data_IF_600219848311
#
_entry.id   IF_600219848311
#
_cell.length_a   1.000
_cell.length_b   1.000
_cell.length_c   1.000
_cell.angle_alpha   90.00
_cell.angle_beta   90.00
_cell.angle_gamma   90.00
#
_symmetry.space_group_name_H-M   'P 1'
#
loop_
_entity.id
_entity.type
_entity.pdbx_description
1 polymer ?
#
# COMPACT_ATOMS: atom_id res chain seq x y z
N UNK A 1 -1.03 -42.18 27.08
CA UNK A 1 -1.69 -41.35 25.79
C UNK A 1 -2.10 -39.96 26.40
N UNK A 2 -2.45 -39.55 27.77
CA UNK A 2 -2.79 -38.11 27.57
C UNK A 2 -0.90 -37.11 28.09
N UNK A 3 -0.32 -38.04 28.69
CA UNK A 3 1.23 -37.40 28.36
C UNK A 3 1.50 -36.93 26.79
N UNK A 4 1.05 -37.89 25.91
CA UNK A 4 1.66 -37.82 24.67
C UNK A 4 0.98 -36.35 24.32
N UNK A 5 -0.09 -36.19 24.22
CA UNK A 5 -1.16 -35.33 23.57
C UNK A 5 -0.80 -34.14 24.06
N UNK A 6 0.30 -33.93 25.40
CA UNK A 6 0.44 -32.63 26.07
C UNK A 6 1.51 -31.82 25.86
N UNK A 7 2.02 -32.97 25.36
CA UNK A 7 3.79 -33.09 24.74
C UNK A 7 3.68 -32.60 23.53
N UNK A 8 2.59 -33.04 22.62
CA UNK A 8 2.34 -32.97 21.03
C UNK A 8 1.63 -30.96 21.16
N UNK A 9 0.60 -30.96 22.02
CA UNK A 9 0.51 -29.60 22.38
C UNK A 9 1.36 -28.24 22.38
N UNK A 10 2.39 -28.53 23.05
CA UNK A 10 3.93 -27.69 23.64
C UNK A 10 4.57 -27.88 22.47
N UNK A 11 4.44 -28.27 21.25
CA UNK A 11 5.18 -28.00 20.10
C UNK A 11 4.67 -26.69 19.14
N UNK A 12 3.04 -26.91 19.32
CA UNK A 12 2.50 -25.95 18.29
C UNK A 12 2.55 -24.49 19.02
N UNK A 13 3.95 -23.85 19.93
CA UNK A 13 4.08 -22.12 20.05
C UNK A 13 4.42 -21.22 18.85
N UNK A 14 3.49 -20.65 18.67
CA UNK A 14 3.21 -19.58 17.89
C UNK A 14 4.95 -19.05 17.43
N UNK A 15 5.81 -19.26 16.73
CA UNK A 15 7.29 -18.41 16.27
C UNK A 15 6.29 -16.85 15.91
N UNK A 16 6.49 -16.06 16.83
CA UNK A 16 6.13 -14.30 16.27
C UNK A 16 7.24 -14.07 15.26
N UNK A 17 7.13 -14.24 14.00
CA UNK A 17 7.34 -13.55 12.92
C UNK A 17 7.49 -12.10 12.82
N UNK A 18 8.35 -10.51 13.44
CA UNK A 18 8.00 -10.06 13.49
C UNK A 18 8.83 -8.86 11.99
N UNK A 19 8.37 -8.18 11.24
CA UNK A 19 8.74 -7.01 10.09
C UNK A 19 9.31 -6.03 11.28
N UNK A 20 10.69 -6.13 11.15
CA UNK A 20 11.58 -5.47 11.80
C UNK A 20 11.09 -3.16 11.43
N UNK A 21 11.36 -3.10 10.21
CA UNK A 21 11.06 -2.11 10.15
C UNK A 21 9.62 -2.14 9.38
N UNK A 22 8.65 -0.86 10.34
CA UNK A 22 7.39 -1.05 10.17
C UNK A 22 7.14 0.57 9.79
N UNK A 23 6.27 0.53 8.60
CA UNK A 23 5.84 2.40 8.22
C UNK A 23 4.83 2.88 8.82
N UNK A 24 4.71 4.03 9.27
CA UNK A 24 3.46 4.13 9.76
C UNK A 24 2.59 4.79 8.58
N UNK A 25 1.80 4.19 8.07
CA UNK A 25 0.63 4.49 7.30
C UNK A 25 1.00 3.48 5.67
N UNK A 26 0.07 3.92 5.31
CA UNK A 26 -0.06 2.66 3.84
C UNK A 26 -0.05 3.55 2.25
N UNK A 27 -0.10 5.25 2.48
CA UNK A 27 0.28 5.81 1.60
C UNK A 27 0.46 7.26 1.66
N UNK A 28 1.14 8.26 0.96
CA UNK A 28 1.71 9.28 1.30
C UNK A 28 0.35 10.42 0.60
N UNK A 29 -0.22 11.34 1.03
CA UNK A 29 -0.67 12.08 0.26
C UNK A 29 -0.19 13.41 0.54
N UNK A 30 0.76 14.38 -0.81
CA UNK A 30 1.57 15.39 -1.20
C UNK A 30 0.38 15.99 -1.87
N UNK A 31 0.14 17.57 -1.13
CA UNK A 31 -0.50 18.59 -1.95
C UNK A 31 0.43 19.15 -2.44
N UNK A 32 0.26 19.93 -3.81
CA UNK A 32 0.80 21.14 -4.16
C UNK A 32 1.30 22.38 -3.23
N UNK A 33 2.13 22.38 -3.09
CA UNK A 33 2.85 23.92 -2.49
C UNK A 33 3.15 23.80 -1.17
N UNK A 34 3.11 21.92 -0.57
CA UNK A 34 4.08 21.80 0.18
C UNK A 34 5.49 21.36 0.50
N UNK A 35 6.13 22.37 1.39
CA UNK A 35 7.55 22.17 1.62
C UNK A 35 7.81 20.47 1.42
N UNK A 36 7.10 20.13 2.50
CA UNK A 36 7.92 18.51 2.38
C UNK A 36 6.68 17.74 3.46
N UNK A 37 6.47 16.46 3.31
CA UNK A 37 5.65 15.22 3.57
C UNK A 37 6.39 14.29 4.72
N UNK A 38 6.70 14.19 6.06
CA UNK A 38 6.94 13.47 7.02
C UNK A 38 6.42 12.15 7.01
N UNK A 39 7.37 10.75 6.80
CA UNK A 39 7.23 9.45 7.19
C UNK A 39 7.55 9.17 7.91
N UNK A 40 7.39 8.43 9.28
CA UNK A 40 7.53 7.74 10.30
C UNK A 40 8.29 6.44 10.36
N UNK A 41 9.33 5.77 10.04
CA UNK A 41 9.81 4.13 10.36
C UNK A 41 10.03 4.17 11.79
N UNK A 42 9.62 3.20 12.00
CA UNK A 42 9.93 2.23 13.47
C UNK A 42 10.42 1.33 13.33
N UNK A 43 11.51 0.69 13.73
CA UNK A 43 12.07 -0.80 14.11
C UNK A 43 12.19 -1.13 14.68
N UNK A 44 10.76 -2.46 15.21
CA UNK A 44 10.01 -3.37 15.79
C UNK A 44 10.92 -4.07 16.19
N UNK A 45 11.96 -4.67 15.28
CA UNK A 45 13.38 -5.32 15.57
C UNK A 45 14.27 -5.35 16.99
N UNK A 46 15.05 -6.17 17.40
CA UNK A 46 15.73 -6.05 18.23
C UNK A 46 17.33 -5.45 17.82
N UNK A 47 17.80 -5.77 16.55
CA UNK A 47 18.62 -5.82 15.89
C UNK A 47 18.49 -4.58 15.07
N UNK A 48 20.11 -3.71 14.67
CA UNK A 48 19.88 -2.52 13.72
C UNK A 48 19.04 -3.12 12.54
N UNK A 49 18.71 -2.06 11.65
CA UNK A 49 18.62 -2.48 10.10
C UNK A 49 18.94 -1.04 9.62
N UNK A 50 19.58 -1.26 8.31
CA UNK A 50 19.57 -0.56 6.93
C UNK A 50 18.52 -0.26 6.51
N UNK A 51 18.21 1.07 6.06
CA UNK A 51 17.17 1.27 5.41
C UNK A 51 17.46 1.97 4.34
N UNK A 52 17.07 1.59 2.68
CA UNK A 52 17.53 2.38 1.50
C UNK A 52 16.04 2.66 1.16
N UNK A 53 15.46 3.76 0.68
CA UNK A 53 14.33 4.30 0.33
C UNK A 53 14.74 5.48 -1.09
N UNK A 54 13.82 4.95 -1.66
CA UNK A 54 13.93 5.65 -3.19
C UNK A 54 11.99 5.91 -3.33
N UNK A 55 11.76 7.09 -4.17
CA UNK A 55 10.74 6.71 -5.37
C UNK A 55 10.32 6.94 -6.65
N UNK A 56 9.67 6.10 -7.34
CA UNK A 56 9.58 5.39 -8.61
C UNK A 56 8.06 6.47 -9.53
N UNK A 57 7.94 6.47 -10.53
CA UNK A 57 6.71 7.06 -11.67
C UNK A 57 5.74 5.40 -11.69
N UNK A 58 6.33 4.02 -11.15
CA UNK A 58 5.28 2.85 -11.12
C UNK A 58 5.98 1.77 -11.96
N UNK A 59 7.52 1.79 -11.66
CA UNK A 59 7.94 0.63 -12.23
C UNK A 59 8.44 -0.23 -11.07
N UNK A 60 7.80 -1.41 -10.81
CA UNK A 60 7.87 -2.19 -9.87
C UNK A 60 9.62 -3.27 -9.75
N UNK A 61 10.41 -2.80 -11.03
CA UNK A 61 11.26 -3.24 -11.04
C UNK A 61 12.51 -2.00 -10.49
N UNK A 62 12.70 -0.91 -10.22
CA UNK A 62 13.01 0.78 -10.17
C UNK A 62 13.92 0.05 -9.16
N UNK A 63 15.55 0.49 -8.79
CA UNK A 63 16.36 0.93 -8.09
C UNK A 63 16.27 1.91 -7.65
N UNK A 64 17.19 2.26 -6.64
CA UNK A 64 17.76 3.96 -6.59
C UNK A 64 18.30 4.85 -7.58
N UNK A 65 19.05 3.81 -7.76
CA UNK A 65 19.89 4.67 -9.29
C UNK A 65 19.05 4.91 -10.75
N UNK A 66 18.09 4.19 -10.83
CA UNK A 66 16.98 4.60 -12.18
C UNK A 66 15.65 5.05 -11.99
N UNK A 67 15.32 4.94 -10.65
CA UNK A 67 14.22 5.69 -10.00
C UNK A 67 13.98 7.05 -10.93
N UNK A 68 12.43 6.79 -11.45
CA UNK A 68 12.22 8.50 -11.96
C UNK A 68 11.45 8.84 -11.14
N UNK A 69 11.49 10.35 -10.65
CA UNK A 69 10.49 10.37 -9.87
C UNK A 69 10.75 12.15 -9.77
N UNK A 70 9.78 12.87 -9.54
CA UNK A 70 10.01 14.21 -9.27
C UNK A 70 10.28 14.28 -7.76
N UNK A 71 10.07 13.68 -7.08
CA UNK A 71 10.32 13.57 -5.41
C UNK A 71 11.68 12.98 -5.46
N UNK A 72 12.20 13.41 -3.86
CA UNK A 72 13.06 12.89 -3.04
C UNK A 72 13.02 12.95 -1.80
N UNK A 73 13.79 11.50 -1.46
CA UNK A 73 13.75 11.59 0.51
C UNK A 73 14.88 11.88 1.35
N UNK A 74 14.69 12.06 2.17
CA UNK A 74 15.80 12.78 3.20
C UNK A 74 15.55 12.06 4.31
N UNK A 75 16.64 11.16 5.04
CA UNK A 75 17.73 10.71 4.58
C UNK A 75 17.30 9.74 3.65
N UNK A 76 18.10 9.37 2.18
CA UNK A 76 17.57 8.28 1.29
C UNK A 76 18.36 6.94 1.76
N UNK A 77 19.47 7.10 2.99
CA UNK A 77 19.62 5.63 3.20
C UNK A 77 20.01 6.09 4.74
N UNK A 78 19.68 5.14 5.90
CA UNK A 78 19.70 5.12 7.42
C UNK A 78 19.58 4.10 7.88
N UNK A 79 20.98 3.86 8.64
CA UNK A 79 20.50 2.57 9.88
C UNK A 79 19.69 3.14 11.10
N UNK A 80 19.02 2.34 11.17
CA UNK A 80 18.01 2.46 12.20
C UNK A 80 18.25 1.49 13.78
N UNK A 81 18.24 2.06 14.09
CA UNK A 81 18.93 0.99 15.54
C UNK A 81 17.71 -0.24 16.12
N UNK A 82 17.98 -1.08 16.85
CA UNK A 82 16.27 -1.38 17.19
C UNK A 82 15.62 -1.12 18.53
N UNK A 83 14.54 -0.80 17.74
CA UNK A 83 13.24 0.01 19.41
C UNK A 83 13.75 1.59 18.94
N UNK A 84 13.91 2.18 17.52
CA UNK A 84 14.09 3.29 17.45
C UNK A 84 13.54 3.18 15.97
N UNK A 85 12.91 4.98 16.10
CA UNK A 85 12.21 5.34 15.25
C UNK A 85 13.35 6.42 14.35
N UNK A 86 13.25 6.32 12.94
CA UNK A 86 13.10 7.49 12.23
C UNK A 86 12.25 8.07 11.48
N UNK A 87 12.58 9.80 10.79
CA UNK A 87 11.39 10.35 10.16
C UNK A 87 11.93 10.25 8.74
N UNK A 88 11.76 10.08 7.03
CA UNK A 88 11.98 10.07 6.24
C UNK A 88 10.92 11.11 5.70
N UNK A 89 11.56 12.53 5.03
CA UNK A 89 11.07 13.52 4.79
C UNK A 89 10.96 13.21 2.92
N UNK A 90 9.99 13.26 2.50
CA UNK A 90 9.62 13.51 1.27
C UNK A 90 9.31 14.73 1.02
N UNK A 91 10.76 15.26 -0.21
CA UNK A 91 10.29 16.78 -1.06
C UNK A 91 9.81 16.59 -2.51
N UNK A 92 9.34 17.69 -2.87
CA UNK A 92 9.20 17.66 -4.54
C UNK A 92 10.20 18.48 -4.80
N UNK A 93 11.30 17.89 -6.02
CA UNK A 93 12.16 18.44 -6.84
C UNK A 93 11.36 19.66 -7.61
N UNK A 94 10.68 19.65 -8.10
CA UNK A 94 10.20 19.88 -9.61
C UNK A 94 8.81 20.92 -9.44
N UNK A 95 8.98 21.85 -9.08
CA UNK A 95 8.20 23.25 -8.81
C UNK A 95 7.04 23.36 -10.24
N UNK A 96 7.44 22.54 -11.40
CA UNK A 96 6.49 22.69 -12.36
C UNK A 96 5.80 21.39 -12.20
N UNK A 97 4.84 20.02 -11.53
CA UNK A 97 4.32 19.78 -11.38
C UNK A 97 2.67 20.07 -11.50
N UNK A 98 2.58 20.19 -12.59
CA UNK A 98 0.57 19.94 -12.83
C UNK A 98 0.25 19.72 -13.41
N UNK A 99 -1.29 19.33 -13.42
CA UNK A 99 -2.28 18.36 -13.52
C UNK A 99 -3.51 19.31 -12.92
N UNK A 100 -4.31 18.57 -13.63
CA UNK A 100 -6.14 18.49 -13.17
C UNK A 100 -6.56 17.16 -12.76
N UNK A 101 -5.62 16.79 -12.39
CA UNK A 101 -6.23 15.04 -11.86
C UNK A 101 -5.12 14.83 -10.89
N UNK A 102 -4.86 14.02 -9.42
CA UNK A 102 -4.21 13.17 -8.63
C UNK A 102 -2.97 12.36 -9.96
N UNK A 103 -1.57 12.74 -9.10
CA UNK A 103 -1.08 11.56 -9.41
C UNK A 103 -0.14 10.75 -8.74
N UNK A 104 0.63 9.44 -9.45
CA UNK A 104 0.78 8.59 -8.67
C UNK A 104 1.82 8.18 -8.68
N UNK A 105 2.49 8.37 -7.50
CA UNK A 105 4.11 7.14 -7.50
C UNK A 105 4.50 6.40 -6.33
N UNK A 106 5.46 5.90 -6.05
CA UNK A 106 6.11 4.83 -5.56
C UNK A 106 7.03 5.13 -4.15
N UNK A 107 6.38 4.94 -3.62
CA UNK A 107 7.72 4.96 -2.03
C UNK A 107 8.26 3.55 -1.85
N UNK A 108 9.25 3.00 -2.22
CA UNK A 108 9.97 1.98 -2.38
C UNK A 108 10.93 2.03 -0.53
N UNK A 109 10.64 1.41 0.46
CA UNK A 109 11.62 1.29 1.35
C UNK A 109 12.34 -0.32 1.78
N UNK A 110 13.66 -0.41 1.13
CA UNK A 110 14.44 -1.74 1.31
C UNK A 110 14.83 -1.77 2.39
N UNK A 111 14.42 -3.27 3.29
CA UNK A 111 14.83 -3.06 4.96
C UNK A 111 15.96 -4.37 5.12
N UNK A 112 17.56 -3.97 5.61
CA UNK A 112 18.29 -4.70 5.44
C UNK A 112 18.59 -5.00 6.85
N UNK A 113 18.18 -5.80 7.19
CA UNK A 113 18.29 -6.39 8.98
C UNK A 113 20.11 -6.85 9.01
N UNK A 114 20.53 -6.40 10.20
CA UNK A 114 21.75 -6.21 10.68
C UNK A 114 22.17 -7.77 11.29
N UNK A 115 22.91 -8.72 10.80
CA UNK A 115 23.66 -9.97 11.34
C UNK A 115 23.44 -10.41 12.66
N UNK A 116 22.93 -11.19 13.43
CA UNK A 116 23.46 -11.01 14.91
C UNK A 116 25.05 -11.76 15.15
N UNK A 117 25.24 -10.63 15.74
CA UNK A 117 26.87 -11.98 16.11
C UNK A 117 27.34 -13.17 16.17
N UNK A 118 26.04 -13.90 16.67
CA UNK A 118 25.38 -14.89 17.45
C UNK A 118 25.43 -15.70 16.11
N UNK A 119 25.51 -15.73 14.79
CA UNK A 119 25.18 -16.13 13.34
C UNK A 119 26.87 -16.73 12.76
N UNK A 120 27.61 -15.42 13.46
CA UNK A 120 28.95 -15.41 12.98
C UNK A 120 30.03 -16.96 13.08
N UNK A 121 29.78 -17.17 11.50
CA UNK A 121 30.94 -18.40 11.37
C UNK A 121 29.79 -19.53 11.20
N UNK A 122 28.36 -19.27 11.08
CA UNK A 122 27.63 -20.17 10.91
C UNK A 122 27.11 -19.84 9.42
N UNK A 123 25.92 -20.94 9.15
CA UNK A 123 24.92 -20.98 8.21
C UNK A 123 23.72 -20.12 8.41
N UNK A 124 23.30 -19.29 7.62
CA UNK A 124 21.86 -18.84 7.93
C UNK A 124 21.91 -18.14 6.92
N UNK A 125 20.51 -17.58 6.44
CA UNK A 125 19.83 -17.03 5.37
C UNK A 125 19.44 -15.47 5.80
N UNK A 126 19.73 -14.89 5.49
CA UNK A 126 19.43 -13.03 5.20
C UNK A 126 18.34 -12.47 4.47
N UNK A 127 16.85 -12.30 4.74
CA UNK A 127 16.36 -11.38 3.92
C UNK A 127 16.18 -10.06 4.17
N UNK A 128 16.57 -9.66 2.73
CA UNK A 128 15.85 -8.06 2.77
C UNK A 128 14.33 -7.70 2.42
N UNK A 129 13.71 -6.83 2.56
CA UNK A 129 12.41 -6.76 2.18
C UNK A 129 12.10 -5.86 1.83
N UNK A 130 11.56 -5.73 0.72
CA UNK A 130 11.05 -4.38 -0.21
C UNK A 130 9.67 -4.04 0.55
N UNK A 131 9.20 -2.52 1.08
CA UNK A 131 7.84 -2.48 1.00
C UNK A 131 7.93 -1.75 0.27
N UNK A 132 6.27 -1.12 -0.48
CA UNK A 132 6.49 -0.51 -1.14
C UNK A 132 4.51 0.56 -0.95
N UNK A 133 5.07 1.35 -0.93
CA UNK A 133 3.41 2.63 -0.39
C UNK A 133 3.64 3.09 -1.88
N UNK A 134 2.15 4.01 -1.67
CA UNK A 134 1.76 5.12 -2.76
C UNK A 134 1.62 5.93 -2.59
N UNK A 135 2.00 7.07 -3.42
CA UNK A 135 2.39 8.83 -3.07
C UNK A 135 1.69 9.64 -4.21
N UNK A 136 0.39 9.69 -3.53
CA UNK A 136 -0.35 10.79 -4.43
C UNK A 136 -0.25 12.04 -4.54
N UNK A 137 0.33 12.93 -5.50
CA UNK A 137 0.78 14.08 -5.66
C UNK A 137 -1.12 14.89 -6.10
N UNK A 138 -1.27 15.98 -5.21
CA UNK A 138 -2.31 16.68 -5.67
C UNK A 138 -2.28 18.00 -5.60
N UNK A 139 -2.73 18.59 -7.33
CA UNK A 139 -2.77 19.52 -7.70
C UNK A 139 -3.60 20.49 -7.08
N UNK A 140 -3.48 21.95 -6.41
CA UNK A 140 -4.15 22.66 -6.09
C UNK A 140 -5.69 23.35 -6.76
N UNK A 141 -5.48 22.89 -8.13
CA UNK A 141 -6.95 23.11 -8.86
C UNK A 141 -7.90 21.62 -8.97
N UNK A 142 -8.19 21.19 -8.20
CA UNK A 142 -8.66 19.54 -8.28
C UNK A 142 -9.69 20.42 -7.66
N UNK A 143 -10.83 19.85 -7.94
CA UNK A 143 -12.56 20.58 -8.02
C UNK A 143 -12.84 19.42 -7.14
N UNK A 144 -12.85 18.78 -7.60
CA UNK A 144 -13.75 17.26 -6.54
C UNK A 144 -12.74 17.03 -5.00
N UNK A 145 -14.16 16.99 -4.09
CA UNK A 145 -13.87 16.34 -2.95
C UNK A 145 -13.29 14.91 -2.75
N UNK A 146 -11.77 14.75 -2.07
CA UNK A 146 -11.62 13.32 -2.25
C UNK A 146 -12.58 12.34 -0.93
N UNK A 147 -12.89 13.00 -0.29
CA UNK A 147 -13.97 12.53 0.92
C UNK A 147 -15.37 11.50 0.16
N UNK A 148 -15.74 12.47 -0.80
CA UNK A 148 -16.97 12.43 -2.03
C UNK A 148 -16.51 11.18 -3.26
N UNK A 149 -15.15 11.07 -3.38
CA UNK A 149 -15.11 10.08 -4.64
C UNK A 149 -15.64 8.85 -4.89
N UNK A 150 -16.30 8.44 -3.44
CA UNK A 150 -16.90 7.13 -4.04
C UNK A 150 -18.65 7.11 -4.47
N UNK A 151 -18.78 8.74 -4.53
CA UNK A 151 -19.69 8.68 -5.12
C UNK A 151 -20.20 9.03 -6.83
N UNK A 152 -18.60 9.63 -7.00
CA UNK A 152 -18.29 9.50 -8.44
C UNK A 152 -17.80 8.14 -9.24
N UNK A 153 -18.23 6.73 -8.44
CA UNK A 153 -17.68 5.51 -8.81
C UNK A 153 -18.83 4.99 -9.87
N UNK A 154 -19.00 4.78 -10.58
CA UNK A 154 -20.53 3.46 -11.19
C UNK A 154 -19.58 2.28 -11.62
N UNK A 155 -20.64 1.86 -11.39
CA UNK A 155 -20.39 0.19 -11.41
C UNK A 155 -21.31 -0.67 -12.91
N UNK A 156 -21.12 -1.35 -13.35
CA UNK A 156 -21.90 -2.44 -14.60
C UNK A 156 -21.66 -3.43 -14.90
N UNK A 157 -22.53 -3.92 -14.45
CA UNK A 157 -21.79 -5.84 -15.35
C UNK A 157 -22.09 -6.02 -16.67
N UNK A 158 -21.18 -6.16 -17.44
CA UNK A 158 -20.75 -6.37 -18.69
C UNK A 158 -20.49 -7.98 -19.14
N UNK A 159 -20.90 -8.67 -18.92
CA UNK A 159 -20.85 -10.44 -19.36
C UNK A 159 -20.28 -10.72 -17.56
N UNK A 160 -18.97 -11.16 -17.84
CA UNK A 160 -18.05 -11.96 -16.90
C UNK A 160 -17.33 -11.09 -16.27
N UNK A 161 -17.91 -9.66 -16.66
CA UNK A 161 -16.93 -8.56 -16.10
C UNK A 161 -17.17 -7.36 -15.17
N UNK A 162 -17.02 -6.56 -14.59
CA UNK A 162 -17.42 -5.27 -13.99
C UNK A 162 -16.75 -4.00 -14.22
N UNK A 163 -17.46 -3.60 -15.24
CA UNK A 163 -16.83 -1.89 -15.59
C UNK A 163 -17.02 -0.88 -14.52
N UNK A 164 -15.98 -0.74 -13.57
CA UNK A 164 -15.69 0.19 -13.09
C UNK A 164 -15.19 1.31 -13.67
N UNK A 165 -15.97 2.79 -13.62
CA UNK A 165 -16.13 4.11 -13.79
C UNK A 165 -15.73 5.03 -12.99
N UNK A 166 -14.43 5.38 -13.15
CA UNK A 166 -14.16 6.44 -11.96
C UNK A 166 -14.21 7.77 -13.06
N UNK A 167 -14.64 8.85 -12.33
CA UNK A 167 -15.59 10.13 -12.69
C UNK A 167 -15.04 11.35 -11.74
N UNK A 168 -14.17 11.01 -11.18
CA UNK A 168 -13.53 11.44 -10.18
C UNK A 168 -11.81 12.12 -10.80
N UNK A 169 -11.35 13.05 -10.27
CA UNK A 169 -10.07 13.40 -10.29
C UNK A 169 -9.49 12.87 -9.59
N UNK A 170 -9.27 11.64 -8.61
CA UNK A 170 -8.57 11.00 -7.81
C UNK A 170 -9.34 9.84 -8.59
N UNK A 171 -7.82 9.06 -7.67
CA UNK A 171 -7.84 7.59 -8.33
C UNK A 171 -8.49 6.97 -6.85
N UNK A 172 -9.07 5.80 -7.14
CA UNK A 172 -9.71 5.22 -6.50
C UNK A 172 -9.24 3.94 -6.62
N UNK A 173 -9.08 3.57 -5.13
CA UNK A 173 -8.74 1.72 -4.83
C UNK A 173 -9.17 1.31 -4.21
N UNK A 174 -9.75 0.44 -4.98
CA UNK A 174 -10.74 -1.36 -4.75
C UNK A 174 -9.67 -2.09 -3.83
N UNK A 175 -10.45 -2.26 -2.93
CA UNK A 175 -9.72 -3.09 -1.82
C UNK A 175 -10.55 -5.17 -2.28
N UNK A 176 -11.93 -5.16 -2.15
CA UNK A 176 -12.30 -6.24 -3.27
C UNK A 176 -13.58 -5.47 -4.07
N UNK A 177 -14.39 -6.70 -4.43
CA UNK A 177 -16.02 -6.12 -4.63
C UNK A 177 -16.31 -7.45 -4.24
N UNK A 178 -17.55 -8.06 -3.88
CA UNK A 178 -17.74 -9.42 -2.96
C UNK A 178 -19.47 -9.65 -2.84
N UNK A 179 -20.08 -10.46 -3.12
CA UNK A 179 -21.24 -10.51 -2.64
C UNK A 179 -21.77 -9.80 -1.53
N UNK A 180 -23.32 -9.89 -1.09
CA UNK A 180 -23.78 -9.28 0.28
C UNK A 180 -24.17 -10.44 0.71
N UNK A 181 -24.20 -11.60 0.13
CA UNK A 181 -24.56 -12.86 1.30
C UNK A 181 -23.35 -13.11 2.31
N UNK A 182 -23.42 -13.78 3.26
CA UNK A 182 -23.19 -14.66 4.30
C UNK A 182 -22.68 -16.33 4.15
N UNK A 183 -21.58 -16.63 3.87
CA UNK A 183 -20.28 -15.71 4.03
C UNK A 183 -20.22 -14.99 2.46
N UNK A 184 -19.43 -13.78 2.35
CA UNK A 184 -19.00 -13.05 1.58
C UNK A 184 -18.24 -13.77 0.67
N UNK A 185 -18.48 -13.98 -0.92
CA UNK A 185 -17.83 -14.46 -1.76
C UNK A 185 -17.44 -13.38 -2.66
N UNK A 186 -15.89 -13.06 -2.70
CA UNK A 186 -15.03 -12.12 -3.60
C UNK A 186 -15.53 -12.28 -5.02
N UNK A 187 -15.68 -11.36 -5.81
CA UNK A 187 -16.00 -11.06 -7.00
C UNK A 187 -14.93 -10.56 -7.61
N UNK A 188 -14.34 -9.39 -7.53
CA UNK A 188 -13.29 -8.82 -7.96
C UNK A 188 -12.36 -8.42 -7.15
N UNK A 189 -11.29 -8.75 -7.49
CA UNK A 189 -9.79 -8.96 -6.55
C UNK A 189 -9.45 -6.96 -6.63
N UNK A 190 -8.63 -6.37 -5.58
CA UNK A 190 -7.98 -5.76 -5.74
C UNK A 190 -7.59 -4.67 -6.95
N UNK A 191 -7.86 -3.64 -6.97
CA UNK A 191 -7.19 -2.45 -8.29
C UNK A 191 -7.63 -1.25 -8.16
N UNK A 192 -6.62 -0.31 -8.47
CA UNK A 192 -6.57 0.89 -8.34
C UNK A 192 -7.18 1.31 -10.16
N UNK A 193 -8.20 2.37 -9.16
CA UNK A 193 -9.10 2.82 -10.98
C UNK A 193 -7.94 4.45 -11.17
N UNK A 194 -7.47 4.54 -12.28
CA UNK A 194 -6.74 6.11 -12.19
C UNK A 194 -8.04 7.31 -12.30
N UNK A 195 -8.17 8.30 -11.65
CA UNK A 195 -8.84 9.60 -12.24
C UNK A 195 -9.27 9.22 -13.97
N UNK A 196 -10.85 9.72 -14.34
CA UNK A 196 -11.40 10.19 -15.12
C UNK A 196 -11.63 9.05 -16.59
N UNK A 197 -11.12 7.57 -15.63
CA UNK A 197 -11.23 6.46 -15.98
C UNK A 197 -12.08 5.56 -15.78
N UNK A 198 -12.08 4.62 -17.01
CA UNK A 198 -12.71 3.18 -16.51
C UNK A 198 -11.69 1.98 -16.63
N UNK A 199 -11.99 0.88 -15.97
CA UNK A 199 -11.43 -0.35 -16.23
C UNK A 199 -12.86 -1.54 -16.04
N UNK A 200 -12.38 -2.10 -16.92
CA UNK A 200 -12.74 -3.97 -16.87
C UNK A 200 -12.24 -4.86 -15.85
N UNK A 201 -12.58 -5.33 -14.97
CA UNK A 201 -12.68 -6.15 -13.93
C UNK A 201 -13.20 -7.36 -14.16
N UNK A 202 -12.27 -8.64 -14.32
CA UNK A 202 -12.92 -9.67 -14.54
C UNK A 202 -13.34 -10.44 -12.98
N UNK A 203 -14.80 -11.27 -13.19
CA UNK A 203 -14.77 -11.84 -12.27
C UNK A 203 -14.62 -12.57 -12.09
N UNK A 204 -13.76 -12.94 -10.74
CA UNK A 204 -13.45 -14.56 -10.56
C UNK A 204 -14.21 -15.30 -9.38
N UNK A 205 -15.60 -15.08 -9.61
CA UNK A 205 -16.26 -16.23 -8.78
C UNK A 205 -17.85 -15.77 -9.69
N UNK A 206 -18.62 -16.93 -9.56
CA UNK A 206 -20.16 -16.26 -9.92
C UNK A 206 -20.95 -15.69 -9.38
N UNK A 207 -21.67 -14.21 -9.87
CA UNK A 207 -22.36 -13.74 -9.45
C UNK A 207 -24.07 -14.24 -9.75
N UNK A 208 -24.50 -14.04 -8.11
CA UNK A 208 -25.44 -14.70 -8.00
C UNK A 208 -26.99 -13.18 -8.06
N UNK A 209 -26.79 -12.60 -7.81
CA UNK A 209 -27.57 -10.93 -7.73
C UNK A 209 -26.89 -10.08 -8.30
N UNK A 210 -27.31 -9.46 -8.64
CA UNK A 210 -27.00 -7.66 -9.20
C UNK A 210 -26.59 -6.64 -7.79
N UNK A 211 -26.78 -7.49 -6.78
CA UNK A 211 -26.38 -6.67 -5.43
C UNK A 211 -24.55 -7.21 -5.02
N UNK A 212 -24.03 -6.00 -4.68
CA UNK A 212 -22.69 -6.08 -4.53
C UNK A 212 -22.01 -5.31 -3.38
N UNK A 213 -20.93 -5.29 -2.89
CA UNK A 213 -20.22 -4.86 -1.72
C UNK A 213 -18.92 -4.46 -2.48
N UNK A 214 -18.86 -3.13 -2.51
CA UNK A 214 -17.25 -2.59 -2.82
C UNK A 214 -16.63 -2.42 -1.63
N UNK A 215 -15.46 -2.73 -1.36
CA UNK A 215 -14.48 -2.56 0.05
C UNK A 215 -13.78 -1.17 -1.22
N UNK A 216 -13.40 -0.89 -0.13
CA UNK A 216 -12.52 0.50 -0.88
C UNK A 216 -11.75 1.29 0.10
N UNK A 217 -10.34 2.00 -0.17
CA UNK A 217 -9.53 2.02 0.79
C UNK A 217 -9.43 3.55 0.42
N UNK A 218 -9.95 4.58 1.91
CA UNK A 218 -9.35 6.27 2.25
C UNK A 218 -8.33 6.72 1.87
N UNK A 219 -8.08 7.89 2.20
CA UNK A 219 -7.09 8.60 2.14
C UNK A 219 -5.96 8.42 3.32
N UNK A 220 -6.76 7.94 4.53
CA UNK A 220 -6.23 7.34 6.06
C UNK A 220 -5.75 5.82 5.60
N UNK A 221 -5.87 5.05 5.04
CA UNK A 221 -5.76 3.67 4.51
C UNK A 221 -6.49 2.84 5.29
N UNK A 222 -7.73 3.63 5.46
CA UNK A 222 -8.68 2.66 6.24
C UNK A 222 -9.99 2.18 5.39
N UNK A 223 -10.48 0.76 5.34
CA UNK A 223 -11.20 0.36 4.47
C UNK A 223 -12.91 0.54 4.78
N UNK A 224 -12.93 1.17 3.55
CA UNK A 224 -14.38 1.49 3.33
C UNK A 224 -15.41 0.63 2.93
N UNK A 225 -16.95 0.59 3.16
CA UNK A 225 -17.71 -0.46 2.63
C UNK A 225 -18.97 0.35 1.73
N UNK A 226 -19.06 0.10 0.96
CA UNK A 226 -20.71 0.49 0.17
C UNK A 226 -21.28 -0.53 -0.52
N UNK A 227 -22.38 -0.40 -0.51
CA UNK A 227 -23.35 -1.13 -1.36
C UNK A 227 -23.51 -0.68 -2.44
N UNK A 228 -23.39 -1.83 -3.62
CA UNK A 228 -24.00 -1.09 -4.99
C UNK A 228 -24.35 -2.24 -5.68
N UNK A 229 -25.33 -1.46 -6.80
CA UNK A 229 -25.68 -2.35 -7.54
C UNK A 229 -24.74 -2.48 -9.15
N UNK A 230 -24.66 -3.85 -10.11
CA UNK A 230 -23.97 -4.17 -10.66
C UNK A 230 -24.75 -4.21 -12.04
#
# INVERSE_FOLDING_TARGET
MKKLIVFLMALILPTSVFANIIINGTRVIYYEGTDSVNLQLTNNGDLASLVQSWIDDGDINSTPEDANSPFYLYPPIVKIAGRQGQTLRIKNSNDKLSGNVEQVYYLNILDIPENAEALKGKSYLQLAMKTRIKVFYRPKDLTDKPELVNEKITYQLNGDKVLVKNNSQYHFTIASISTQETPRVTLVDSEMIPPLSSRELPLINKLKSNSAVVIYVDDFGVYKSQNIKL
#
